data_IF_046107899486
#
_entry.id   IF_046107899486
#
_cell.length_a   1.000
_cell.length_b   1.000
_cell.length_c   1.000
_cell.angle_alpha   90.00
_cell.angle_beta   90.00
_cell.angle_gamma   90.00
#
_symmetry.space_group_name_H-M   'P 1'
#
loop_
_entity.id
_entity.type
_entity.pdbx_description
1 polymer ?
#
# COMPACT_ATOMS: atom_id res chain seq x y z
N UNK A 1 30.85 6.07 -2.43
CA UNK A 1 29.98 5.49 -3.17
C UNK A 1 29.40 4.58 -2.59
N UNK A 2 27.62 5.74 -2.82
CA UNK A 2 26.77 4.68 -2.58
C UNK A 2 26.14 3.15 -3.04
N UNK A 3 26.20 2.47 -2.11
CA UNK A 3 25.84 1.00 -2.21
C UNK A 3 24.42 0.50 -3.26
N UNK A 4 24.38 -0.09 -4.21
CA UNK A 4 23.16 -0.28 -4.78
C UNK A 4 21.79 -0.54 -3.73
N UNK A 5 22.44 -0.87 -2.47
CA UNK A 5 21.18 -1.42 -1.62
C UNK A 5 20.37 -0.21 -1.58
N UNK A 6 21.72 1.17 -0.91
CA UNK A 6 21.12 2.54 -0.43
C UNK A 6 20.09 3.26 -0.99
N UNK A 7 20.25 2.98 -2.80
CA UNK A 7 19.50 3.88 -3.48
C UNK A 7 17.98 2.63 -3.60
N UNK A 8 18.26 1.59 -3.79
CA UNK A 8 16.81 1.03 -3.76
C UNK A 8 16.14 1.08 -2.23
N UNK A 9 16.33 0.85 -1.00
CA UNK A 9 15.93 1.64 -0.06
C UNK A 9 15.59 3.02 -0.05
N UNK A 10 15.96 3.94 -0.42
CA UNK A 10 15.83 5.10 -0.63
C UNK A 10 14.28 5.39 -1.66
N UNK A 11 14.14 4.65 -2.90
CA UNK A 11 12.91 4.37 -3.59
C UNK A 11 11.83 3.90 -3.04
N UNK A 12 12.42 2.51 -2.43
CA UNK A 12 11.17 2.18 -1.54
C UNK A 12 10.25 3.22 -0.73
N UNK A 13 11.25 3.72 -0.30
CA UNK A 13 10.62 4.75 0.80
C UNK A 13 9.92 6.23 0.19
N UNK A 14 9.45 5.46 -1.12
CA UNK A 14 9.03 6.81 -1.66
C UNK A 14 7.12 6.28 -2.25
N UNK A 15 6.22 7.00 -1.49
CA UNK A 15 5.21 6.31 -1.77
C UNK A 15 4.92 6.27 -3.36
N UNK A 16 5.23 7.35 -4.27
CA UNK A 16 4.57 7.54 -5.01
C UNK A 16 5.13 6.57 -6.17
N UNK A 17 6.66 6.23 -5.82
CA UNK A 17 7.12 5.00 -6.53
C UNK A 17 6.29 3.68 -6.12
N UNK A 18 6.36 3.27 -4.78
CA UNK A 18 5.11 2.29 -4.08
C UNK A 18 3.88 2.03 -4.79
N UNK A 19 2.95 3.65 -5.36
CA UNK A 19 1.84 3.69 -6.45
C UNK A 19 2.10 3.18 -7.67
N UNK A 20 3.26 3.75 -8.07
CA UNK A 20 3.60 3.62 -9.65
C UNK A 20 4.23 1.82 -9.68
N UNK A 21 4.83 1.51 -9.15
CA UNK A 21 4.89 -0.13 -9.27
C UNK A 21 3.64 -1.05 -9.12
N UNK A 22 2.86 -0.71 -7.82
CA UNK A 22 1.61 -1.27 -7.98
C UNK A 22 0.38 -0.77 -8.68
N UNK A 23 0.35 -0.23 -9.44
CA UNK A 23 0.02 -0.05 -10.66
C UNK A 23 0.19 -0.82 -12.16
N UNK A 24 1.67 -0.43 -12.28
CA UNK A 24 2.45 -1.42 -13.33
C UNK A 24 2.09 -2.83 -12.94
N UNK A 25 2.03 -3.70 -11.70
CA UNK A 25 1.71 -5.01 -11.65
C UNK A 25 0.22 -5.15 -11.63
N UNK A 26 -0.50 -4.38 -11.49
CA UNK A 26 -2.44 -4.43 -11.85
C UNK A 26 -2.13 -4.73 -13.30
N UNK A 27 -1.50 -4.19 -14.27
CA UNK A 27 -1.40 -3.87 -15.42
C UNK A 27 -1.08 -5.31 -15.99
N UNK A 28 0.27 -5.64 -15.46
CA UNK A 28 0.77 -6.90 -16.04
C UNK A 28 -0.39 -8.45 -15.28
N UNK A 29 -1.03 -8.18 -14.53
CA UNK A 29 -2.32 -9.39 -13.86
C UNK A 29 -3.23 -9.12 -14.78
N UNK A 30 -3.92 -8.03 -15.45
CA UNK A 30 -4.82 -7.69 -15.90
C UNK A 30 -4.52 -8.65 -17.27
N UNK A 31 -4.02 -8.07 -18.25
CA UNK A 31 -3.20 -8.39 -19.42
C UNK A 31 -3.12 -9.77 -19.01
N UNK A 32 -2.25 -10.65 -17.83
CA UNK A 32 -2.36 -11.76 -17.73
C UNK A 32 -3.70 -12.70 -17.91
N UNK A 33 -4.65 -12.25 -16.87
CA UNK A 33 -5.50 -13.16 -17.55
C UNK A 33 -6.82 -12.40 -17.92
N UNK A 34 -6.59 -11.65 -19.37
CA UNK A 34 -6.60 -11.42 -20.60
C UNK A 34 -6.84 -12.50 -21.24
N UNK A 35 -5.00 -12.84 -21.39
CA UNK A 35 -4.49 -13.34 -22.38
C UNK A 35 -5.12 -15.42 -21.64
N UNK A 36 -4.90 -15.60 -20.76
CA UNK A 36 -5.69 -16.76 -20.12
C UNK A 36 -7.25 -16.85 -20.47
N UNK A 37 -8.06 -16.00 -20.12
CA UNK A 37 -9.10 -15.98 -20.82
C UNK A 37 -9.51 -16.40 -22.26
N UNK A 38 -8.35 -15.98 -23.18
CA UNK A 38 -8.47 -16.17 -24.46
C UNK A 38 -8.01 -17.59 -24.73
N UNK A 39 -7.36 -18.03 -23.81
CA UNK A 39 -7.05 -19.53 -24.05
C UNK A 39 -7.47 -20.29 -23.81
N UNK A 40 -8.84 -20.33 -23.32
CA UNK A 40 -9.77 -21.00 -22.92
C UNK A 40 -9.76 -22.70 -22.09
N UNK A 41 -8.15 -22.35 -21.63
CA UNK A 41 -8.11 -23.12 -20.77
C UNK A 41 -8.66 -23.51 -19.06
N UNK A 42 -8.68 -21.98 -18.37
CA UNK A 42 -9.15 -21.75 -17.42
C UNK A 42 -10.66 -20.75 -17.45
N UNK A 43 -11.76 -20.65 -16.56
CA UNK A 43 -12.84 -19.08 -16.70
C UNK A 43 -12.02 -18.29 -15.30
N UNK A 44 -11.84 -17.42 -16.30
CA UNK A 44 -11.39 -16.20 -15.33
C UNK A 44 -12.24 -15.26 -15.10
N UNK A 45 -13.19 -14.89 -13.89
CA UNK A 45 -14.16 -14.20 -13.65
C UNK A 45 -14.45 -13.29 -14.43
N UNK A 46 -15.63 -12.62 -14.19
CA UNK A 46 -15.37 -11.16 -15.16
C UNK A 46 -15.36 -9.60 -14.48
N UNK A 47 -15.41 -10.27 -13.08
CA UNK A 47 -14.52 -9.53 -12.13
C UNK A 47 -13.34 -9.34 -11.37
N UNK A 48 -12.69 -10.35 -12.25
CA UNK A 48 -11.00 -10.59 -11.83
C UNK A 48 -10.63 -8.97 -12.41
N UNK A 49 -10.55 -8.00 -12.81
CA UNK A 49 -9.67 -6.88 -12.92
C UNK A 49 -10.11 -5.75 -11.52
N UNK A 50 -11.80 -5.70 -11.36
CA UNK A 50 -11.95 -5.62 -9.79
C UNK A 50 -10.69 -6.35 -8.38
N UNK A 51 -11.00 -7.01 -8.73
CA UNK A 51 -10.66 -8.04 -7.63
C UNK A 51 -9.17 -7.66 -7.18
N UNK A 52 -8.06 -7.60 -8.53
CA UNK A 52 -7.02 -7.31 -8.62
C UNK A 52 -6.81 -5.69 -8.29
N UNK A 53 -7.59 -4.90 -9.10
CA UNK A 53 -7.30 -3.48 -8.33
C UNK A 53 -7.26 -3.52 -6.67
N UNK A 54 -8.39 -4.07 -6.39
CA UNK A 54 -8.61 -4.16 -4.75
C UNK A 54 -7.94 -4.61 -4.05
N UNK A 55 -6.97 -5.51 -4.13
CA UNK A 55 -6.32 -6.14 -3.83
C UNK A 55 -4.55 -5.56 -3.89
N UNK A 56 -4.45 -4.89 -4.86
CA UNK A 56 -3.18 -4.37 -4.73
C UNK A 56 -3.45 -2.91 -4.30
N UNK A 57 -4.50 -2.02 -3.90
CA UNK A 57 -5.11 -1.75 -3.01
C UNK A 57 -4.77 -1.53 -1.18
N UNK A 58 -5.07 -2.58 -0.85
CA UNK A 58 -5.43 -3.28 0.13
C UNK A 58 -3.29 -3.24 0.55
N UNK A 59 -3.04 -4.02 -0.83
CA UNK A 59 -1.22 -4.30 -0.78
C UNK A 59 -0.50 -3.21 -0.28
N UNK A 60 -0.84 -1.88 -1.36
CA UNK A 60 -0.27 -0.64 -0.89
C UNK A 60 -0.34 -0.39 0.61
N UNK A 61 -1.64 -0.23 0.74
CA UNK A 61 -1.91 0.03 2.43
C UNK A 61 -1.59 -0.50 3.35
N UNK A 62 -1.20 -1.77 3.01
CA UNK A 62 -0.35 -2.60 4.77
C UNK A 62 1.17 -1.85 4.62
N UNK A 63 1.66 -2.16 3.15
CA UNK A 63 3.61 -2.19 2.91
C UNK A 63 3.81 -0.46 3.08
N UNK A 64 2.92 0.50 2.94
CA UNK A 64 2.79 2.14 2.82
C UNK A 64 2.73 2.25 4.13
N UNK A 65 2.19 1.41 5.17
CA UNK A 65 1.33 1.91 6.31
C UNK A 65 2.74 1.45 7.02
N UNK A 66 3.53 0.22 6.80
CA UNK A 66 4.45 -0.54 7.86
C UNK A 66 5.54 0.52 7.56
N UNK A 67 6.33 1.03 6.52
CA UNK A 67 7.15 1.75 5.76
C UNK A 67 7.11 2.66 6.25
N UNK A 68 5.88 3.47 6.88
CA UNK A 68 5.67 5.20 7.27
C UNK A 68 6.78 4.66 9.18
N UNK A 69 6.79 3.81 9.09
CA UNK A 69 7.51 3.53 10.47
C UNK A 69 9.22 3.77 10.59
N UNK A 70 9.33 3.39 9.33
CA UNK A 70 11.43 3.62 9.46
C UNK A 70 11.39 4.85 8.33
N UNK A 71 10.50 6.05 8.40
CA UNK A 71 10.99 7.27 6.97
C UNK A 71 11.03 8.32 8.53
N UNK A 72 12.08 8.98 8.45
CA UNK A 72 12.68 9.95 9.46
C UNK A 72 11.57 11.49 9.71
N UNK A 73 10.58 11.76 7.97
CA UNK A 73 9.89 12.55 8.35
C UNK A 73 8.50 12.19 8.66
N UNK A 74 7.50 11.91 8.74
CA UNK A 74 6.29 11.26 9.04
C UNK A 74 5.68 12.22 8.26
N UNK A 75 5.27 13.20 8.48
CA UNK A 75 4.21 14.07 7.93
C UNK A 75 4.53 14.30 6.55
N UNK A 76 5.43 14.59 5.91
CA UNK A 76 5.78 14.81 4.71
C UNK A 76 6.00 13.30 3.76
N UNK A 77 5.79 12.06 4.33
CA UNK A 77 5.01 10.89 3.87
C UNK A 77 4.24 10.47 3.93
N UNK A 78 3.48 10.94 4.64
CA UNK A 78 2.17 10.98 4.96
C UNK A 78 1.33 11.73 3.94
N UNK A 79 1.09 12.66 3.60
CA UNK A 79 1.15 13.54 2.98
C UNK A 79 0.56 12.52 1.47
N UNK A 80 2.30 12.33 0.77
CA UNK A 80 2.71 11.59 -0.59
C UNK A 80 1.83 10.62 -0.36
N UNK A 81 1.97 9.56 0.76
CA UNK A 81 1.24 8.22 0.68
C UNK A 81 -0.06 8.47 0.34
N UNK A 82 -1.01 9.50 0.92
CA UNK A 82 -2.36 9.95 0.94
C UNK A 82 -2.46 10.07 -1.17
N UNK A 83 -1.45 10.66 -1.28
CA UNK A 83 -1.56 10.83 -2.73
C UNK A 83 -1.33 9.81 -3.63
N UNK A 84 -0.67 9.19 -3.46
CA UNK A 84 0.05 7.61 -3.81
C UNK A 84 -1.02 6.62 -4.20
N UNK A 85 -1.62 6.75 -2.71
CA UNK A 85 -3.05 5.66 -2.54
C UNK A 85 -3.93 6.12 -3.90
N UNK A 86 -4.50 7.21 -3.57
CA UNK A 86 -5.85 8.03 -4.20
C UNK A 86 -5.15 7.90 -6.05
N UNK A 87 -3.96 7.76 -6.16
CA UNK A 87 -3.50 7.64 -7.38
C UNK A 87 -3.84 6.31 -8.18
N UNK A 88 -2.96 5.54 -7.06
CA UNK A 88 -3.63 3.81 -7.10
C UNK A 88 -5.43 3.51 -7.02
N UNK A 89 -5.57 4.24 -6.08
CA UNK A 89 -7.45 3.86 -6.60
C UNK A 89 -7.63 4.32 -7.71
N UNK A 90 -7.48 5.27 -7.94
CA UNK A 90 -8.28 5.55 -9.42
C UNK A 90 -7.74 5.32 -10.75
N UNK A 91 -6.19 5.08 -10.99
CA UNK A 91 -5.48 4.52 -11.91
C UNK A 91 -5.89 3.11 -11.88
N UNK A 92 -6.00 2.38 -10.75
CA UNK A 92 -6.25 1.04 -10.96
C UNK A 92 -7.22 0.61 -11.05
N UNK A 93 -8.71 1.55 -10.57
CA UNK A 93 -9.97 1.62 -10.96
C UNK A 93 -10.28 1.72 -12.10
N UNK A 94 -9.49 3.24 -13.03
CA UNK A 94 -9.88 2.76 -14.47
C UNK A 94 -9.23 1.79 -15.08
N UNK A 95 -8.04 1.21 -14.93
CA UNK A 95 -7.92 0.00 -15.08
C UNK A 95 -8.74 -1.04 -15.22
N UNK A 96 -9.47 -1.34 -14.19
CA UNK A 96 -10.46 -2.40 -13.89
C UNK A 96 -11.41 -2.56 -14.61
N UNK A 97 -12.16 -0.53 -14.97
CA UNK A 97 -12.96 -0.72 -15.56
C UNK A 97 -12.86 -0.69 -17.48
N UNK A 98 -11.74 -0.14 -17.70
CA UNK A 98 -11.64 -0.59 -19.30
C UNK A 98 -10.78 -2.00 -19.67
N UNK A 99 -10.82 -3.09 -18.71
CA UNK A 99 -10.32 -4.42 -19.16
C UNK A 99 -11.56 -5.12 -18.69
N UNK A 100 -12.24 -4.71 -17.59
CA UNK A 100 -14.32 -5.15 -17.30
C UNK A 100 -15.03 -4.87 -17.92
N UNK A 101 -15.32 -3.40 -18.42
CA UNK A 101 -16.31 -2.41 -19.20
C UNK A 101 -17.09 -2.64 -17.99
N UNK A 102 -17.39 -3.06 -17.14
CA UNK A 102 -18.29 -2.64 -15.96
C UNK A 102 -17.73 -1.89 -14.99
N UNK A 103 -19.03 -0.63 -14.85
CA UNK A 103 -18.29 0.81 -13.72
C UNK A 103 -18.84 0.07 -12.23
N UNK A 104 -18.04 0.89 -11.40
CA UNK A 104 -17.47 0.58 -10.13
C UNK A 104 -19.38 0.21 -9.81
N UNK A 105 -20.25 0.53 -10.19
CA UNK A 105 -21.68 1.05 -9.73
C UNK A 105 -22.24 -0.43 -9.85
N UNK A 106 -21.63 -1.20 -10.87
CA UNK A 106 -22.50 -2.06 -11.38
C UNK A 106 -21.44 -3.72 -10.57
N UNK A 107 -20.13 -3.28 -9.86
CA UNK A 107 -19.10 -4.43 -9.65
C UNK A 107 -19.26 -5.30 -8.69
N UNK A 108 -20.94 -4.99 -8.20
CA UNK A 108 -21.10 -5.88 -6.53
C UNK A 108 -20.53 -5.23 -5.31
N UNK A 109 -20.01 -6.52 -4.84
CA UNK A 109 -19.32 -6.30 -3.57
C UNK A 109 -18.64 -5.75 -3.73
N UNK A 110 -17.36 -5.58 -4.80
CA UNK A 110 -16.80 -4.52 -5.07
C UNK A 110 -16.50 -3.37 -4.91
N UNK A 111 -17.78 -3.15 -4.85
CA UNK A 111 -17.87 -1.62 -4.72
C UNK A 111 -17.92 -1.26 -3.46
N UNK A 112 -18.13 -2.25 -2.53
CA UNK A 112 -17.91 -1.83 -1.00
C UNK A 112 -16.63 -2.20 -0.55
N UNK A 113 -16.46 -3.56 -1.18
CA UNK A 113 -14.63 -3.53 -1.01
C UNK A 113 -13.37 -2.44 -1.31
N UNK A 114 -13.87 -1.16 -2.05
CA UNK A 114 -13.77 -0.56 -2.55
C UNK A 114 -12.94 0.69 -1.50
N UNK A 115 -14.34 1.04 -1.09
CA UNK A 115 -14.66 1.82 -0.06
C UNK A 115 -14.18 1.38 1.07
N UNK A 116 -14.52 -0.05 1.80
CA UNK A 116 -13.49 -0.40 2.88
C UNK A 116 -12.21 -0.32 2.77
N UNK A 117 -11.31 -0.76 1.86
CA UNK A 117 -9.91 -0.54 2.13
C UNK A 117 -9.72 0.77 1.41
N UNK A 118 -10.21 2.15 1.12
CA UNK A 118 -10.23 3.34 1.64
C UNK A 118 -9.86 3.92 2.68
N UNK A 119 -10.82 3.36 3.37
CA UNK A 119 -11.39 4.24 4.63
C UNK A 119 -10.66 2.84 5.21
N UNK A 120 -9.99 2.09 5.52
CA UNK A 120 -9.24 1.42 6.08
C UNK A 120 -7.67 1.27 5.61
N UNK A 121 -7.17 2.02 4.81
CA UNK A 121 -5.57 2.59 4.69
C UNK A 121 -5.58 3.94 5.49
N UNK A 122 -7.10 4.41 6.00
CA UNK A 122 -6.53 5.29 6.90
C UNK A 122 -6.45 5.08 8.41
N UNK A 123 -6.81 4.41 8.49
CA UNK A 123 -7.41 3.27 9.90
C UNK A 123 -5.74 2.70 10.07
N UNK A 124 -5.25 2.27 9.02
CA UNK A 124 -4.06 1.46 9.21
C UNK A 124 -2.77 2.99 8.95
N UNK A 125 -2.43 3.92 8.51
CA UNK A 125 -1.98 4.70 8.91
C UNK A 125 -1.93 5.15 10.20
N UNK A 126 -3.60 5.65 10.76
CA UNK A 126 -3.57 5.98 12.13
C UNK A 126 -2.92 5.45 13.62
N UNK A 127 -3.12 3.89 12.96
CA UNK A 127 -2.73 2.60 14.02
C UNK A 127 -0.89 2.85 13.54
N UNK A 128 -0.29 2.66 12.63
CA UNK A 128 1.41 3.28 12.40
C UNK A 128 1.64 4.14 13.26
N UNK A 129 1.09 5.89 13.30
CA UNK A 129 1.22 6.42 13.78
C UNK A 129 1.27 6.43 15.17
N UNK A 130 0.57 5.87 15.92
CA UNK A 130 0.19 5.21 17.34
C UNK A 130 1.34 4.48 17.39
N UNK A 131 1.70 3.48 16.88
CA UNK A 131 2.89 2.48 17.01
C UNK A 131 4.44 3.34 17.27
N UNK A 132 4.22 4.52 16.17
CA UNK A 132 5.31 5.16 16.44
C UNK A 132 5.95 5.64 17.64
N UNK A 133 4.26 6.36 18.17
CA UNK A 133 4.56 7.08 19.26
C UNK A 133 5.26 6.30 20.20
N UNK A 134 4.26 5.03 20.94
CA UNK A 134 4.67 3.98 21.18
C UNK A 134 6.51 3.54 21.30
N UNK A 135 6.96 3.17 20.36
CA UNK A 135 8.30 3.04 20.48
C UNK A 135 9.28 4.39 20.73
N UNK A 136 8.84 5.62 19.87
CA UNK A 136 9.57 6.79 20.67
C UNK A 136 9.23 7.19 22.32
N UNK A 137 7.96 7.02 22.98
CA UNK A 137 8.30 6.72 24.06
C UNK A 137 9.19 5.56 25.15
N UNK A 138 9.06 4.22 24.32
CA UNK A 138 9.75 3.34 24.76
C UNK A 138 11.27 3.72 25.04
N UNK A 139 11.97 3.86 24.08
CA UNK A 139 13.47 4.65 23.39
C UNK A 139 13.32 5.99 24.66
N UNK A 140 12.54 6.80 25.23
CA UNK A 140 12.97 7.97 26.05
C UNK A 140 13.14 7.52 27.66
N UNK A 141 11.91 6.47 27.87
CA UNK A 141 11.96 5.78 29.02
C UNK A 141 13.18 4.88 29.44
N UNK A 142 14.15 4.17 28.44
CA UNK A 142 15.41 3.75 28.81
C UNK A 142 16.23 4.32 29.42
N UNK A 143 16.57 5.42 28.13
CA UNK A 143 17.47 6.76 28.24
C UNK A 143 16.99 7.45 29.56
N UNK A 144 16.18 7.10 30.34
CA UNK A 144 15.84 8.09 31.59
C UNK A 144 15.85 7.16 33.02
N UNK A 145 16.45 6.12 32.66
CA UNK A 145 16.37 5.36 34.01
C UNK A 145 17.78 5.13 34.18
N UNK A 146 18.34 6.00 35.30
CA UNK A 146 19.98 5.90 35.64
C UNK A 146 20.43 4.67 36.03
N UNK A 147 21.25 4.01 35.32
CA UNK A 147 22.27 2.42 35.17
C UNK A 147 22.56 2.77 36.88
N UNK A 148 21.52 1.64 37.70
CA UNK A 148 21.32 1.46 38.94
C UNK A 148 23.23 0.32 38.92
N UNK A 149 24.03 1.47 39.06
CA UNK A 149 25.61 0.58 39.37
C UNK A 149 25.10 -0.09 40.99
N UNK A 150 24.80 -1.12 40.43
CA UNK A 150 25.16 -2.46 41.59
C UNK A 150 26.33 -2.11 42.16
N UNK A 151 26.68 -1.57 43.42
CA UNK A 151 27.62 -1.34 44.27
C UNK A 151 27.92 -3.19 44.76
N UNK A 152 28.80 -3.35 44.61
CA UNK A 152 29.21 -4.57 45.55
C UNK A 152 30.61 -4.06 45.99
#
# INVERSE_FOLDING_TARGET
>A
MKSTTDQFFKRIENPMFQAAVAIGMVLVLMVSGKLVRMSGLITVPVLFPWMTAAAFMLLFAMFNSVISLSVADMIKYWGRSVYGFLGLAAGAGFLAYLFSSIPIGEAGSYRWIYVVVSFGYLVFLIIMALVRKIVEFAEKEEWTQPRQRRKR
#
